data_IF_756407352384
#
_entry.id   IF_756407352384
#
_cell.length_a   1.000
_cell.length_b   1.000
_cell.length_c   1.000
_cell.angle_alpha   90.00
_cell.angle_beta   90.00
_cell.angle_gamma   90.00
#
_symmetry.space_group_name_H-M   'P 1'
#
loop_
_entity.id
_entity.type
_entity.pdbx_description
1 polymer ?
#
# COMPACT_ATOMS: atom_id res chain seq x y z
N UNK A 1 -55.34 -57.59 34.41
CA UNK A 1 -54.60 -56.39 33.55
C UNK A 1 -54.07 -56.14 34.61
N UNK A 2 -52.34 -56.04 34.14
CA UNK A 2 -51.22 -55.85 34.87
C UNK A 2 -50.93 -54.89 35.67
N UNK A 3 -50.27 -55.43 36.05
CA UNK A 3 -48.73 -54.71 37.27
C UNK A 3 -48.47 -52.66 37.07
N UNK A 4 -47.57 -52.23 38.03
CA UNK A 4 -47.19 -52.00 39.21
C UNK A 4 -45.95 -51.54 39.65
N UNK A 5 -46.55 -50.88 40.76
CA UNK A 5 -45.05 -51.04 41.51
C UNK A 5 -44.06 -49.57 41.28
N UNK A 6 -44.38 -48.69 42.42
CA UNK A 6 -42.80 -47.99 43.24
C UNK A 6 -42.07 -47.29 42.85
N UNK A 7 -41.70 -46.04 43.64
CA UNK A 7 -40.36 -45.40 44.03
C UNK A 7 -39.66 -44.75 43.02
N UNK A 8 -39.42 -43.51 43.30
CA UNK A 8 -38.27 -42.96 44.58
C UNK A 8 -37.40 -42.26 44.57
N UNK A 9 -36.98 -41.09 44.91
CA UNK A 9 -35.90 -40.91 45.81
C UNK A 9 -34.59 -39.80 44.47
N UNK A 10 -33.88 -38.61 45.37
CA UNK A 10 -32.63 -38.82 45.24
C UNK A 10 -31.98 -37.51 44.26
N UNK A 11 -31.50 -36.77 44.96
CA UNK A 11 -30.20 -35.64 44.81
C UNK A 11 -29.65 -35.40 43.51
N UNK A 12 -29.76 -34.13 43.13
CA UNK A 12 -28.05 -33.43 43.37
C UNK A 12 -27.06 -33.09 41.83
N UNK A 13 -27.25 -31.86 42.12
CA UNK A 13 -25.87 -31.47 41.15
C UNK A 13 -25.72 -31.91 39.72
N UNK A 14 -25.63 -30.98 38.71
CA UNK A 14 -24.56 -30.21 38.41
C UNK A 14 -24.88 -28.85 37.84
N UNK A 15 -24.17 -28.02 37.49
CA UNK A 15 -24.40 -26.36 37.47
C UNK A 15 -24.78 -25.94 36.25
N UNK A 16 -25.47 -25.18 36.35
CA UNK A 16 -25.36 -24.02 34.77
C UNK A 16 -24.44 -23.48 34.45
N UNK A 17 -23.65 -23.97 33.76
CA UNK A 17 -22.67 -23.00 33.11
C UNK A 17 -23.47 -21.84 32.51
N UNK A 18 -23.64 -20.71 33.32
CA UNK A 18 -24.06 -19.60 32.75
C UNK A 18 -22.30 -18.83 31.91
N UNK A 19 -22.90 -19.60 30.61
CA UNK A 19 -21.65 -18.64 29.65
C UNK A 19 -21.23 -17.25 30.36
N UNK A 20 -20.32 -17.05 30.21
CA UNK A 20 -19.97 -15.48 30.70
C UNK A 20 -19.32 -14.91 29.36
N UNK A 21 -20.82 -14.59 28.64
CA UNK A 21 -20.61 -13.30 27.38
C UNK A 21 -20.90 -12.02 28.42
N UNK A 22 -19.52 -11.60 28.65
CA UNK A 22 -18.67 -10.75 28.74
C UNK A 22 -19.60 -9.60 28.41
N UNK A 23 -20.63 -8.81 28.89
CA UNK A 23 -21.16 -7.89 28.14
C UNK A 23 -19.71 -6.62 27.74
N UNK A 24 -19.69 -6.88 26.46
CA UNK A 24 -19.28 -5.31 25.97
C UNK A 24 -19.72 -4.21 26.45
N UNK A 25 -19.53 -3.41 28.03
CA UNK A 25 -20.16 -2.92 27.87
C UNK A 25 -20.26 -2.50 29.79
N UNK A 26 -18.96 -2.46 30.40
CA UNK A 26 -18.81 -1.87 31.61
C UNK A 26 -17.62 -1.50 31.76
N UNK A 27 -16.65 -0.48 31.67
CA UNK A 27 -15.51 0.16 31.85
C UNK A 27 -15.66 1.14 32.52
N UNK A 28 -15.76 1.54 33.91
CA UNK A 28 -15.53 2.91 34.17
C UNK A 28 -15.62 3.61 33.86
N UNK A 29 -16.47 4.79 34.59
CA UNK A 29 -15.90 6.36 34.63
C UNK A 29 -14.86 6.54 35.03
N UNK A 30 -14.28 7.10 33.91
CA UNK A 30 -12.84 7.74 33.73
C UNK A 30 -12.97 8.89 33.00
N UNK A 31 -12.83 10.15 33.41
CA UNK A 31 -12.46 11.33 33.06
C UNK A 31 -13.35 11.90 31.55
N UNK A 32 -14.43 11.75 31.49
CA UNK A 32 -15.09 13.08 30.37
C UNK A 32 -14.34 13.74 30.08
N UNK A 33 -13.15 14.05 29.70
CA UNK A 33 -12.23 15.26 28.65
C UNK A 33 -11.14 14.80 27.72
N UNK A 34 -10.68 14.18 26.99
CA UNK A 34 -10.27 14.30 25.91
C UNK A 34 -10.59 13.11 24.74
N UNK A 35 -11.57 12.94 24.14
CA UNK A 35 -11.80 12.21 22.70
C UNK A 35 -10.87 12.93 21.89
N UNK A 36 -9.29 12.20 21.40
CA UNK A 36 -8.47 12.48 20.89
C UNK A 36 -9.19 12.36 19.01
N UNK A 37 -10.02 13.97 19.07
CA UNK A 37 -10.31 13.47 17.58
C UNK A 37 -9.23 13.63 16.31
N UNK A 38 -9.25 12.29 16.45
CA UNK A 38 -7.93 12.43 15.03
C UNK A 38 -8.98 12.05 13.68
N UNK A 39 -10.09 12.88 14.12
CA UNK A 39 -10.75 12.73 12.46
C UNK A 39 -11.07 14.47 12.11
N UNK A 40 -10.65 14.82 11.55
CA UNK A 40 -11.01 16.44 11.08
C UNK A 40 -12.00 15.98 9.80
N UNK A 41 -13.54 16.45 9.76
CA UNK A 41 -13.87 16.83 8.28
C UNK A 41 -13.31 17.23 7.00
N UNK A 42 -12.95 16.03 6.26
CA UNK A 42 -12.48 16.30 4.98
C UNK A 42 -12.93 17.89 4.18
N UNK A 43 -11.58 18.68 3.46
CA UNK A 43 -11.76 19.75 2.77
C UNK A 43 -12.51 19.97 1.36
N UNK A 44 -11.92 18.72 1.28
CA UNK A 44 -11.72 18.76 -0.77
C UNK A 44 -13.04 17.23 -0.79
N UNK A 45 -13.71 17.37 -1.72
CA UNK A 45 -14.61 16.50 -2.22
C UNK A 45 -14.17 15.11 -3.24
N UNK A 46 -12.93 15.30 -3.13
CA UNK A 46 -12.33 14.63 -3.78
C UNK A 46 -11.59 13.78 -2.93
N UNK A 47 -11.11 12.48 -3.24
CA UNK A 47 -10.24 11.54 -2.33
C UNK A 47 -9.69 10.78 -3.60
N UNK A 48 -8.41 10.58 -3.12
CA UNK A 48 -7.67 9.35 -3.98
C UNK A 48 -7.11 8.24 -3.06
N UNK A 49 -7.54 6.64 -3.23
CA UNK A 49 -6.88 5.71 -2.38
C UNK A 49 -5.77 4.77 -2.86
N UNK A 50 -4.51 5.04 -2.39
CA UNK A 50 -3.36 4.66 -2.88
C UNK A 50 -2.70 3.40 -2.46
N UNK A 51 -2.00 2.53 -3.14
CA UNK A 51 -1.21 1.27 -2.46
C UNK A 51 -2.24 0.49 -2.55
N UNK A 52 -2.08 -0.35 -1.63
CA UNK A 52 -3.11 -1.83 -1.09
C UNK A 52 -4.63 -1.27 -1.35
N UNK A 53 -5.21 -0.20 -1.14
CA UNK A 53 -6.10 0.14 -1.22
C UNK A 53 -6.91 0.37 -2.86
N UNK A 54 -5.99 1.03 -3.81
CA UNK A 54 -6.17 0.76 -5.66
C UNK A 54 -5.19 -1.06 -5.44
N UNK A 55 -4.89 -1.47 -4.82
CA UNK A 55 -5.03 -3.08 -5.78
C UNK A 55 -6.26 -4.03 -4.91
N UNK A 56 -7.07 -3.28 -4.44
CA UNK A 56 -8.67 -3.65 -3.91
C UNK A 56 -9.37 -3.28 -5.22
N UNK A 57 -9.62 -2.82 -5.97
CA UNK A 57 -10.51 -2.55 -6.83
C UNK A 57 -10.91 -3.50 -7.84
N UNK A 58 -10.18 -3.88 -8.65
CA UNK A 58 -9.88 -5.17 -9.70
C UNK A 58 -10.46 -6.51 -8.34
N UNK A 59 -9.95 -6.75 -7.76
CA UNK A 59 -10.48 -8.07 -6.65
C UNK A 59 -12.28 -7.71 -6.24
N UNK A 60 -12.45 -6.34 -5.91
CA UNK A 60 -14.02 -6.28 -5.74
C UNK A 60 -14.73 -5.84 -7.30
N UNK A 61 -14.30 -6.02 -8.59
CA UNK A 61 -14.82 -5.61 -9.62
C UNK A 61 -15.25 -4.13 -10.04
N UNK A 62 -14.41 -2.75 -9.47
CA UNK A 62 -14.74 -2.00 -9.31
C UNK A 62 -13.97 -1.18 -10.26
N UNK A 63 -14.78 -0.31 -10.93
CA UNK A 63 -13.97 1.20 -12.12
C UNK A 63 -13.22 1.65 -11.13
N UNK A 64 -12.53 2.41 -11.70
CA UNK A 64 -11.25 3.42 -11.36
C UNK A 64 -11.72 4.23 -9.91
N UNK A 65 -12.98 4.51 -10.17
CA UNK A 65 -13.44 4.88 -8.77
C UNK A 65 -15.10 4.55 -8.38
N UNK A 66 -15.36 4.45 -7.01
CA UNK A 66 -16.12 3.57 -6.62
C UNK A 66 -16.88 4.43 -5.28
N UNK A 67 -18.43 4.61 -5.19
CA UNK A 67 -18.84 5.32 -3.76
C UNK A 67 -18.09 4.28 -2.38
N UNK A 68 -18.20 4.99 -1.56
CA UNK A 68 -18.37 4.55 -0.18
C UNK A 68 -19.06 2.90 0.33
N UNK A 69 -20.51 2.72 -0.45
CA UNK A 69 -21.80 2.09 -0.63
C UNK A 69 -21.14 1.18 -1.67
N UNK A 70 -20.97 1.38 -2.56
CA UNK A 70 -20.24 0.47 -3.63
C UNK A 70 -19.65 -0.60 -3.11
N UNK A 71 -18.72 -0.18 -2.74
CA UNK A 71 -17.18 -0.89 -1.66
C UNK A 71 -17.97 -1.74 -0.70
N UNK A 72 -19.23 -1.44 -0.06
CA UNK A 72 -19.78 -2.53 0.97
C UNK A 72 -20.49 -3.34 -0.15
N UNK A 73 -21.33 -3.42 -1.43
CA UNK A 73 -22.02 -4.46 -1.78
C UNK A 73 -20.92 -4.82 -2.41
N UNK A 74 -20.27 -4.77 -3.48
CA UNK A 74 -19.03 -5.47 -4.28
C UNK A 74 -18.42 -6.44 -2.95
N UNK A 75 -17.64 -5.90 -2.01
CA UNK A 75 -17.25 -6.13 -1.33
C UNK A 75 -17.65 -7.68 -0.55
N UNK A 76 -19.03 -7.24 0.05
CA UNK A 76 -20.08 -8.56 0.29
C UNK A 76 -19.99 -9.92 -1.02
N UNK A 77 -19.98 -9.17 -2.17
CA UNK A 77 -20.33 -10.44 -3.18
C UNK A 77 -18.99 -11.25 -3.30
N UNK A 78 -18.15 -10.49 -3.07
CA UNK A 78 -16.55 -11.09 -3.52
C UNK A 78 -16.61 -11.81 -2.50
N UNK A 79 -16.93 -11.40 -1.00
CA UNK A 79 -17.04 -12.50 0.21
C UNK A 79 -18.13 -13.88 0.36
N UNK A 80 -18.79 -13.27 -0.36
CA UNK A 80 -19.86 -14.51 -1.31
C UNK A 80 -19.39 -15.65 -1.51
N UNK A 81 -18.53 -15.24 -2.87
CA UNK A 81 -18.32 -16.35 -3.83
C UNK A 81 -17.38 -17.10 -3.64
N UNK A 82 -18.03 -18.61 -3.71
CA UNK A 82 -17.07 -19.36 -3.68
C UNK A 82 -15.85 -19.27 -3.82
N UNK A 83 -14.73 -19.76 -2.95
CA UNK A 83 -13.25 -20.03 -2.98
C UNK A 83 -13.34 -20.52 -4.26
N UNK A 84 -13.50 -21.51 -4.94
CA UNK A 84 -13.01 -22.17 -5.73
C UNK A 84 -13.34 -21.51 -7.04
N UNK A 85 -14.45 -21.10 -7.30
CA UNK A 85 -15.32 -20.03 -8.30
C UNK A 85 -13.93 -18.78 -8.49
N UNK A 86 -14.11 -18.10 -6.72
CA UNK A 86 -12.74 -17.06 -7.13
C UNK A 86 -11.55 -17.36 -7.73
N UNK A 87 -11.08 -18.34 -6.68
CA UNK A 87 -9.72 -18.80 -7.68
C UNK A 87 -9.47 -18.81 -8.68
N UNK A 88 -10.33 -20.03 -9.71
CA UNK A 88 -10.17 -19.94 -10.70
C UNK A 88 -10.26 -19.07 -11.62
N UNK A 89 -11.32 -17.69 -11.74
CA UNK A 89 -11.44 -16.36 -11.91
C UNK A 89 -10.29 -15.61 -11.86
N UNK A 90 -9.28 -15.92 -10.92
CA UNK A 90 -8.13 -15.23 -10.98
C UNK A 90 -6.87 -15.88 -11.52
N UNK A 91 -7.43 -16.92 -11.83
CA UNK A 91 -6.24 -17.93 -12.64
C UNK A 91 -4.78 -17.87 -13.31
N UNK A 92 -5.11 -16.40 -14.25
CA UNK A 92 -4.37 -15.61 -15.10
C UNK A 92 -3.86 -14.50 -14.62
N UNK A 93 -3.93 -14.49 -13.61
CA UNK A 93 -3.35 -12.87 -12.61
C UNK A 93 -1.99 -13.33 -11.88
N UNK A 94 -0.63 -12.51 -11.88
CA UNK A 94 0.35 -12.67 -11.23
C UNK A 94 -0.14 -12.76 -9.89
N UNK A 95 -0.90 -12.72 -9.34
CA UNK A 95 -1.59 -12.65 -7.86
C UNK A 95 -1.39 -14.22 -7.05
N UNK A 96 -0.53 -14.63 -6.26
CA UNK A 96 -0.25 -15.70 -5.58
C UNK A 96 -1.92 -16.18 -4.54
N UNK A 97 -2.12 -17.35 -4.40
CA UNK A 97 -3.06 -17.88 -3.68
C UNK A 97 -3.52 -17.59 -2.52
N UNK A 98 -2.25 -17.40 -1.55
CA UNK A 98 -1.76 -16.70 -0.59
C UNK A 98 -2.42 -15.26 -0.34
N UNK A 99 -2.18 -14.38 -1.11
CA UNK A 99 -2.46 -13.07 -1.38
C UNK A 99 -4.13 -13.05 -2.08
N UNK A 100 -4.43 -13.75 -2.64
CA UNK A 100 -6.16 -14.28 -3.22
C UNK A 100 -7.12 -14.41 -1.76
N UNK A 101 -6.67 -15.21 -1.17
CA UNK A 101 -7.33 -15.65 0.19
C UNK A 101 -7.59 -14.21 1.11
N UNK A 102 -6.80 -13.40 1.22
CA UNK A 102 -7.00 -12.25 2.03
C UNK A 102 -7.88 -11.11 1.69
N UNK A 103 -8.24 -11.34 0.52
CA UNK A 103 -9.00 -10.13 -0.28
C UNK A 103 -10.43 -9.93 -0.11
N UNK A 104 -11.26 -10.78 0.82
CA UNK A 104 -12.08 -11.17 1.53
C UNK A 104 -12.36 -9.89 2.81
N UNK A 105 -10.90 -10.47 3.62
CA UNK A 105 -10.88 -9.54 4.61
C UNK A 105 -10.40 -8.04 4.42
N UNK A 106 -9.40 -8.09 3.18
CA UNK A 106 -8.84 -6.70 2.45
C UNK A 106 -10.37 -5.73 2.49
N UNK A 107 -11.06 -6.39 1.63
CA UNK A 107 -12.16 -5.91 1.08
C UNK A 107 -13.36 -5.24 2.60
N UNK A 108 -12.96 -6.08 3.04
CA UNK A 108 -13.67 -5.91 4.46
C UNK A 108 -13.52 -4.28 5.30
N UNK A 109 -11.59 -4.46 5.31
CA UNK A 109 -11.58 -3.67 6.05
C UNK A 109 -10.70 -2.15 5.26
N UNK A 110 -11.17 -2.14 4.30
CA UNK A 110 -11.07 -0.87 3.14
C UNK A 110 -12.43 -0.04 3.69
N UNK A 111 -13.51 -0.86 3.53
CA UNK A 111 -14.91 -0.33 3.74
C UNK A 111 -15.06 0.36 5.26
N UNK A 112 -14.33 -0.65 5.76
CA UNK A 112 -14.58 0.09 7.43
C UNK A 112 -13.88 1.19 7.83
N UNK A 113 -12.80 0.88 7.45
CA UNK A 113 -11.45 2.54 7.43
C UNK A 113 -12.22 3.45 6.66
N UNK A 114 -13.10 3.50 5.60
CA UNK A 114 -13.22 4.29 4.81
C UNK A 114 -14.35 4.78 5.59
N UNK A 115 -15.36 3.77 5.97
CA UNK A 115 -17.01 4.58 6.24
C UNK A 115 -17.00 4.44 8.14
N UNK A 116 -16.04 3.68 8.58
CA UNK A 116 -16.42 4.00 10.45
C UNK A 116 -14.99 4.73 10.92
N UNK A 117 -13.66 4.63 10.30
CA UNK A 117 -12.67 5.17 10.88
C UNK A 117 -12.29 6.69 10.20
N UNK A 118 -12.76 6.92 9.13
CA UNK A 118 -12.45 8.17 8.51
C UNK A 118 -14.01 8.79 7.90
N UNK A 119 -14.92 7.90 8.20
CA UNK A 119 -16.76 8.80 8.73
C UNK A 119 -17.07 8.90 7.19
N UNK A 120 -16.55 8.46 5.98
CA UNK A 120 -17.01 8.95 4.69
C UNK A 120 -18.25 8.83 4.81
N UNK A 121 -19.17 9.34 4.33
CA UNK A 121 -20.83 9.31 3.63
C UNK A 121 -20.62 7.85 2.61
N UNK A 122 -21.48 7.39 2.69
CA UNK A 122 -22.01 6.00 1.55
C UNK A 122 -21.64 6.88 0.16
N UNK A 123 -22.16 7.90 -0.50
CA UNK A 123 -22.26 8.45 -1.38
C UNK A 123 -21.05 9.12 -1.29
N UNK A 124 -20.05 9.45 -0.87
CA UNK A 124 -18.69 10.10 -1.32
C UNK A 124 -18.16 9.18 -2.07
N UNK A 125 -17.86 9.82 -3.55
CA UNK A 125 -16.93 8.64 -4.23
C UNK A 125 -15.36 8.68 -3.92
N UNK A 126 -14.77 7.83 -3.91
CA UNK A 126 -13.25 7.73 -4.01
C UNK A 126 -12.53 6.80 -5.72
N UNK A 127 -11.69 7.53 -5.91
CA UNK A 127 -10.30 7.17 -6.79
C UNK A 127 -9.56 6.21 -6.43
N UNK A 128 -9.66 4.93 -6.68
CA UNK A 128 -8.50 3.88 -7.22
C UNK A 128 -7.68 3.93 -7.79
N UNK A 129 -6.17 4.92 -7.54
CA UNK A 129 -5.06 5.17 -8.51
C UNK A 129 -3.71 4.53 -7.99
N UNK A 130 -3.40 3.81 -8.71
CA UNK A 130 -2.04 3.56 -8.50
C UNK A 130 -0.80 4.56 -9.62
N UNK A 131 -1.32 5.37 -10.36
CA UNK A 131 -0.70 6.19 -11.20
C UNK A 131 -1.28 7.28 -11.95
N UNK A 132 -1.10 7.97 -11.84
CA UNK A 132 -1.80 9.79 -12.45
C UNK A 132 -1.08 10.16 -13.93
N UNK A 133 -2.14 10.61 -14.72
CA UNK A 133 -1.83 11.17 -15.60
C UNK A 133 -1.61 12.52 -15.50
N UNK A 134 -0.40 12.99 -15.58
CA UNK A 134 0.14 14.27 -15.41
C UNK A 134 1.04 15.33 -16.57
N UNK A 135 0.16 16.28 -16.71
CA UNK A 135 0.73 17.33 -17.67
C UNK A 135 1.80 16.50 -18.82
N UNK A 136 1.23 15.82 -19.58
CA UNK A 136 2.11 15.17 -20.84
C UNK A 136 3.05 14.02 -20.68
N UNK A 137 2.85 13.50 -18.81
CA UNK A 137 3.58 11.93 -18.22
C UNK A 137 2.72 11.51 -18.27
N UNK A 138 2.40 9.92 -18.78
CA UNK A 138 1.69 8.80 -18.30
C UNK A 138 2.12 8.31 -17.18
N UNK A 139 1.29 7.38 -16.52
CA UNK A 139 1.57 6.35 -15.68
C UNK A 139 2.56 6.90 -14.32
N UNK A 140 2.36 8.09 -14.01
CA UNK A 140 3.41 8.44 -12.83
C UNK A 140 2.81 7.93 -11.85
N UNK A 141 3.84 7.00 -11.16
CA UNK A 141 3.51 6.63 -9.46
C UNK A 141 3.00 7.40 -8.79
N UNK A 142 2.10 7.48 -7.88
CA UNK A 142 1.71 8.48 -6.86
C UNK A 142 2.24 7.44 -5.65
N UNK A 143 3.11 8.62 -4.65
CA UNK A 143 3.32 8.22 -3.37
C UNK A 143 3.86 8.89 -2.61
N UNK A 144 4.13 8.99 -1.32
CA UNK A 144 4.20 10.11 -0.42
C UNK A 144 5.83 10.36 -0.42
N UNK A 145 6.76 9.40 -1.38
CA UNK A 145 7.92 9.59 -1.75
C UNK A 145 8.10 10.82 -2.77
N UNK A 146 7.45 10.99 -3.62
CA UNK A 146 7.06 12.21 -4.42
C UNK A 146 6.90 13.48 -4.68
N UNK A 147 6.43 13.23 -3.65
CA UNK A 147 5.85 14.39 -2.34
C UNK A 147 7.12 15.28 -2.07
N UNK A 148 7.89 13.96 -1.04
CA UNK A 148 8.80 14.53 -0.03
C UNK A 148 10.41 14.98 -1.40
N UNK A 149 10.25 14.11 -2.38
CA UNK A 149 11.42 15.24 -3.65
C UNK A 149 10.99 16.45 -3.65
N UNK A 150 9.69 16.23 -4.12
CA UNK A 150 9.11 17.72 -5.03
C UNK A 150 9.30 18.72 -3.45
N UNK A 151 9.41 18.58 -2.47
CA UNK A 151 9.32 19.27 -0.76
C UNK A 151 11.07 19.53 -0.48
N UNK A 152 11.65 19.01 -0.96
CA UNK A 152 13.27 18.92 -0.60
C UNK A 152 13.89 19.95 -1.99
N UNK A 153 13.09 19.07 -3.27
CA UNK A 153 13.40 20.46 -4.10
C UNK A 153 13.32 21.66 -4.41
N UNK A 154 12.32 22.39 -3.71
CA UNK A 154 11.19 23.25 -3.76
C UNK A 154 11.58 24.20 -2.48
N UNK A 155 11.58 23.60 -1.52
CA UNK A 155 11.37 23.94 0.27
C UNK A 155 13.40 24.10 0.99
N UNK A 156 13.59 22.89 0.18
CA UNK A 156 15.07 22.44 0.77
C UNK A 156 15.98 23.09 0.08
N UNK A 157 15.94 23.86 -1.08
CA UNK A 157 17.11 24.85 -2.05
C UNK A 157 17.50 23.60 -2.57
N UNK A 158 17.13 22.75 -2.61
CA UNK A 158 17.91 21.50 -3.63
C UNK A 158 17.58 22.08 -5.31
N UNK A 159 16.94 22.90 -5.62
CA UNK A 159 16.98 23.20 -6.94
C UNK A 159 18.01 24.29 -7.15
N UNK A 160 18.43 25.03 -5.86
CA UNK A 160 19.22 26.41 -6.27
C UNK A 160 20.65 25.62 -6.37
N UNK A 161 20.95 24.84 -5.19
CA UNK A 161 22.19 24.02 -5.56
C UNK A 161 22.28 22.51 -6.71
N UNK A 162 21.24 22.55 -7.04
CA UNK A 162 21.55 21.69 -8.70
C UNK A 162 21.73 23.00 -9.39
N UNK A 163 21.55 23.68 -9.43
CA UNK A 163 21.65 25.13 -10.26
C UNK A 163 22.59 25.63 -10.09
N UNK A 164 23.19 26.25 -8.72
CA UNK A 164 24.64 25.70 -8.93
C UNK A 164 25.90 25.04 -9.12
N UNK A 165 25.43 23.42 -9.52
CA UNK A 165 25.92 23.07 -9.60
C UNK A 165 26.55 22.65 -11.14
N UNK A 166 25.49 23.09 -12.03
CA UNK A 166 24.84 22.94 -13.36
C UNK A 166 25.29 24.14 -13.81
N UNK A 167 25.40 25.44 -13.34
CA UNK A 167 25.62 26.53 -13.84
C UNK A 167 27.12 26.86 -14.16
N UNK A 168 27.99 26.03 -12.82
CA UNK A 168 29.19 26.52 -13.32
C UNK A 168 29.89 27.09 -12.17
N UNK A 169 29.60 27.88 -11.23
CA UNK A 169 30.10 28.71 -10.66
C UNK A 169 31.28 27.51 -10.09
N UNK A 170 32.30 28.64 -10.37
CA UNK A 170 33.89 28.96 -10.03
C UNK A 170 34.44 27.80 -9.29
N UNK A 171 34.11 27.02 -8.75
CA UNK A 171 34.78 25.60 -7.86
C UNK A 171 35.76 24.80 -8.55
N UNK A 172 36.85 24.32 -8.63
CA UNK A 172 37.55 23.32 -9.22
C UNK A 172 36.84 21.72 -9.00
N UNK A 173 36.19 21.92 -8.39
CA UNK A 173 35.49 20.24 -8.08
C UNK A 173 33.95 20.36 -9.60
N UNK A 174 33.94 21.32 -9.80
CA UNK A 174 33.51 21.00 -10.88
C UNK A 174 33.61 19.98 -12.35
N UNK A 175 34.71 19.61 -12.14
CA UNK A 175 35.94 19.04 -12.91
C UNK A 175 35.79 17.28 -12.60
N UNK A 176 35.43 17.13 -11.12
CA UNK A 176 34.96 15.63 -10.59
C UNK A 176 34.23 15.73 -10.78
N UNK A 177 33.31 16.19 -10.59
CA UNK A 177 31.59 16.11 -10.76
C UNK A 177 31.19 16.04 -12.35
N UNK A 178 31.84 16.83 -13.07
CA UNK A 178 31.33 16.62 -14.90
C UNK A 178 32.62 14.67 -15.17
N UNK A 179 33.44 14.78 -14.66
CA UNK A 179 34.15 13.09 -14.99
C UNK A 179 32.93 12.35 -14.39
N UNK A 180 32.50 12.70 -13.13
CA UNK A 180 31.66 11.74 -12.55
C UNK A 180 30.61 10.91 -13.51
N UNK A 181 29.64 12.36 -13.83
CA UNK A 181 28.80 12.08 -14.43
C UNK A 181 29.29 12.01 -16.10
N UNK A 182 30.08 12.11 -16.70
CA UNK A 182 30.56 11.96 -18.23
C UNK A 182 30.82 10.35 -17.68
N UNK A 183 31.14 9.18 -16.92
CA UNK A 183 31.69 8.39 -16.65
C UNK A 183 30.38 7.76 -16.50
N UNK A 184 29.81 7.82 -15.77
CA UNK A 184 27.73 7.53 -15.91
C UNK A 184 27.14 7.18 -16.90
N UNK A 185 27.31 8.46 -17.97
CA UNK A 185 26.73 9.09 -19.27
C UNK A 185 27.34 7.83 -19.95
N UNK A 186 28.53 7.74 -20.08
CA UNK A 186 29.48 6.38 -20.89
C UNK A 186 28.93 4.91 -20.50
N UNK A 187 29.24 4.46 -19.57
CA UNK A 187 28.33 3.42 -19.20
C UNK A 187 27.02 3.38 -19.29
N UNK A 188 26.11 3.97 -19.03
CA UNK A 188 25.06 3.88 -19.42
C UNK A 188 24.88 3.60 -20.84
N UNK A 189 25.98 4.58 -21.83
CA UNK A 189 25.64 3.98 -23.03
C UNK A 189 25.99 3.02 -23.72
N UNK A 190 27.62 2.56 -22.84
CA UNK A 190 28.10 1.58 -22.72
C UNK A 190 27.31 0.44 -22.53
N UNK A 191 25.92 0.39 -21.51
CA UNK A 191 25.37 -1.03 -21.32
C UNK A 191 24.32 -1.20 -22.12
N UNK A 192 23.67 0.25 -22.51
CA UNK A 192 22.56 -0.01 -23.82
C UNK A 192 23.11 -0.52 -25.22
N UNK A 193 24.45 -0.21 -25.56
CA UNK A 193 25.47 -0.60 -26.37
C UNK A 193 25.18 -2.08 -26.12
N UNK A 194 25.51 -2.91 -25.31
CA UNK A 194 26.26 -4.20 -25.03
C UNK A 194 24.19 -4.71 -24.74
N UNK A 195 23.71 -4.43 -24.04
CA UNK A 195 22.02 -4.41 -24.03
C UNK A 195 21.23 -5.16 -25.74
N UNK A 196 21.82 -4.16 -26.96
CA UNK A 196 21.19 -4.87 -28.13
C UNK A 196 21.89 -5.31 -28.57
N UNK A 197 22.96 -6.63 -27.88
CA UNK A 197 24.06 -7.06 -28.53
C UNK A 197 23.28 -8.50 -28.33
N UNK A 198 23.59 -8.27 -26.76
CA UNK A 198 23.09 -9.33 -26.04
C UNK A 198 22.36 -9.81 -24.83
N UNK A 199 21.00 -10.77 -24.78
CA UNK A 199 19.99 -10.87 -24.13
C UNK A 199 19.79 -10.24 -22.70
N UNK A 200 18.70 -9.91 -22.30
CA UNK A 200 18.45 -9.55 -20.87
C UNK A 200 18.68 -10.25 -19.71
N UNK A 201 19.13 -11.47 -19.49
CA UNK A 201 19.71 -12.39 -18.57
C UNK A 201 21.09 -11.86 -18.08
N UNK A 202 21.92 -11.94 -18.95
CA UNK A 202 23.27 -11.63 -18.43
C UNK A 202 23.94 -9.97 -18.59
N UNK A 203 22.81 -8.91 -18.69
CA UNK A 203 22.63 -7.68 -18.26
C UNK A 203 22.83 -7.58 -16.56
N UNK A 204 21.85 -8.47 -15.95
CA UNK A 204 21.64 -8.14 -14.66
C UNK A 204 22.74 -8.64 -13.62
N UNK A 205 23.82 -9.64 -13.94
CA UNK A 205 25.04 -9.55 -13.49
C UNK A 205 25.89 -9.04 -13.88
N UNK A 206 25.85 -7.98 -14.77
CA UNK A 206 27.20 -6.45 -15.14
C UNK A 206 26.55 -5.94 -14.61
N UNK A 207 25.43 -5.18 -14.64
CA UNK A 207 24.80 -4.01 -13.66
C UNK A 207 25.36 -4.72 -12.37
N UNK A 208 25.38 -5.57 -11.69
CA UNK A 208 25.39 -5.53 -10.39
C UNK A 208 26.79 -5.39 -9.93
N UNK A 209 27.59 -5.91 -10.85
CA UNK A 209 29.74 -5.66 -10.72
C UNK A 209 29.57 -4.27 -10.97
N UNK A 210 29.07 -3.75 -11.68
CA UNK A 210 29.52 -2.47 -12.47
C UNK A 210 29.04 -1.25 -11.33
N UNK A 211 27.94 -1.61 -10.81
CA UNK A 211 27.13 -0.52 -9.46
C UNK A 211 28.61 -0.83 -8.51
N UNK A 212 28.51 -1.91 -7.80
CA UNK A 212 29.49 -2.50 -6.74
C UNK A 212 31.03 -1.59 -7.41
N UNK A 213 31.56 -1.52 -8.06
CA UNK A 213 32.97 -1.54 -8.37
C UNK A 213 33.18 0.39 -8.60
N UNK A 214 31.88 0.58 -9.04
CA UNK A 214 31.39 1.64 -8.43
C UNK A 214 31.58 2.60 -7.32
N UNK A 215 30.61 2.11 -6.66
CA UNK A 215 30.48 2.44 -4.91
C UNK A 215 31.78 2.29 -4.30
N UNK A 216 32.63 1.27 -4.96
CA UNK A 216 34.43 0.85 -4.00
C UNK A 216 34.95 2.45 -4.48
N UNK A 217 34.91 2.88 -5.80
CA UNK A 217 35.83 3.60 -6.41
C UNK A 217 34.99 5.59 -5.61
N UNK A 218 34.06 5.22 -5.62
CA UNK A 218 33.36 6.78 -4.57
C UNK A 218 33.56 6.76 -3.15
N UNK A 219 33.80 5.19 -2.66
CA UNK A 219 34.37 5.19 -1.20
C UNK A 219 36.11 5.59 -0.95
N UNK A 220 36.60 5.13 -2.21
CA UNK A 220 37.82 5.35 -2.10
C UNK A 220 38.36 6.92 -2.31
N UNK A 221 37.42 8.00 -3.17
CA UNK A 221 37.72 8.80 -3.54
C UNK A 221 37.15 9.84 -2.11
N UNK A 222 36.09 9.61 -1.38
CA UNK A 222 35.79 10.93 -0.28
C UNK A 222 36.89 10.05 1.09
N UNK A 223 37.62 9.30 1.11
CA UNK A 223 38.85 9.06 1.77
C UNK A 223 40.15 9.74 1.95
N UNK A 224 40.16 10.50 0.80
CA UNK A 224 41.48 11.27 0.43
C UNK A 224 41.39 12.68 1.01
#
# INVERSE_FOLDING_TARGET
GGGGIRRGGGHGKYGVSDGVMAPCGAVGAADEQSEKVLFSEPTSPHFYALSNFADMDKAMGLDDAATVGELAENGRDLCRTPWQKFRDSNSDSDVDETELSSYCFGASYVYTVLKDGYHFPESLKVHFAKHLDVAGEQHVKISWTRGMLLYELTAGGGLATLGDTLSGGGDPGWLAAAAVVGAFACALVAAAAFALARGPAEMREALQDGVKDGVEALEGAAKR
#
